data_IF_731654214372
#
_entry.id   IF_731654214372
#
_cell.length_a   1.000
_cell.length_b   1.000
_cell.length_c   1.000
_cell.angle_alpha   90.00
_cell.angle_beta   90.00
_cell.angle_gamma   90.00
#
_symmetry.space_group_name_H-M   'P 1'
#
loop_
_entity.id
_entity.type
_entity.pdbx_description
1 polymer ?
#
# COMPACT_ATOMS: atom_id res chain seq x y z
N UNK A 1 6.03 19.99 -78.17
CA UNK A 1 6.83 20.35 -77.28
C UNK A 1 6.85 19.49 -76.02
N UNK A 2 7.69 19.24 -75.83
CA UNK A 2 8.01 18.20 -74.85
C UNK A 2 8.03 18.71 -73.05
N UNK A 3 6.42 18.38 -72.32
CA UNK A 3 6.76 18.31 -70.47
C UNK A 3 8.05 17.86 -70.08
N UNK A 4 8.78 18.36 -69.75
CA UNK A 4 10.16 18.13 -68.55
C UNK A 4 9.17 17.56 -67.38
N UNK A 5 9.12 16.16 -66.99
CA UNK A 5 8.69 16.15 -65.79
C UNK A 5 9.95 16.19 -64.95
N UNK A 6 9.78 17.07 -63.90
CA UNK A 6 10.97 17.22 -62.92
C UNK A 6 10.55 16.15 -61.82
N UNK A 7 10.83 15.07 -61.84
CA UNK A 7 11.33 14.24 -60.78
C UNK A 7 11.70 15.15 -59.20
N UNK A 8 10.76 14.65 -58.14
CA UNK A 8 10.66 14.94 -57.08
C UNK A 8 12.04 14.03 -56.44
N UNK A 9 13.45 14.83 -55.34
CA UNK A 9 14.54 14.88 -55.29
C UNK A 9 13.75 14.11 -54.09
N UNK A 10 13.42 12.76 -53.37
CA UNK A 10 13.30 12.74 -52.18
C UNK A 10 14.21 12.68 -51.23
N UNK A 11 14.99 12.91 -50.58
CA UNK A 11 16.08 13.24 -49.70
C UNK A 11 15.77 11.90 -48.29
N UNK A 12 16.02 10.57 -49.05
CA UNK A 12 15.51 9.44 -48.79
C UNK A 12 16.58 8.73 -47.27
N UNK A 13 17.34 9.71 -47.18
CA UNK A 13 18.99 9.37 -46.57
C UNK A 13 18.75 10.21 -45.19
N UNK A 14 18.13 11.50 -45.21
CA UNK A 14 17.53 12.64 -44.38
C UNK A 14 16.10 12.01 -43.38
N UNK A 15 15.37 11.22 -44.37
CA UNK A 15 13.51 11.11 -43.75
C UNK A 15 13.87 9.25 -43.12
N UNK A 16 15.01 8.93 -43.47
CA UNK A 16 15.07 7.17 -42.66
C UNK A 16 15.93 7.91 -40.98
N UNK A 17 17.22 8.71 -41.42
CA UNK A 17 17.70 9.09 -40.51
C UNK A 17 16.54 9.72 -39.16
N UNK A 18 15.96 11.09 -39.74
CA UNK A 18 14.70 11.36 -38.54
C UNK A 18 13.60 10.54 -38.53
N UNK A 19 13.30 9.50 -39.06
CA UNK A 19 11.98 8.62 -38.19
C UNK A 19 12.74 7.66 -36.95
N UNK A 20 13.77 7.25 -37.76
CA UNK A 20 14.14 6.40 -36.37
C UNK A 20 14.81 7.47 -34.77
N UNK A 21 15.81 8.55 -35.19
CA UNK A 21 15.50 9.15 -33.93
C UNK A 21 13.93 9.50 -33.34
N UNK A 22 13.01 9.84 -34.08
CA UNK A 22 12.32 9.72 -33.39
C UNK A 22 11.02 8.91 -33.23
N UNK A 23 11.25 7.74 -33.58
CA UNK A 23 10.78 5.80 -32.99
C UNK A 23 11.70 5.54 -31.46
N UNK A 24 12.94 6.48 -31.62
CA UNK A 24 13.73 6.39 -29.88
C UNK A 24 13.23 7.13 -29.28
N UNK A 25 13.16 8.23 -29.40
CA UNK A 25 12.38 9.12 -28.69
C UNK A 25 10.99 8.94 -28.22
N UNK A 26 9.96 8.29 -29.15
CA UNK A 26 8.45 7.65 -28.47
C UNK A 26 8.61 6.58 -27.74
N UNK A 27 9.51 5.65 -27.84
CA UNK A 27 9.86 4.55 -26.83
C UNK A 27 10.25 4.77 -25.93
N UNK A 28 11.74 5.51 -25.47
CA UNK A 28 12.36 6.18 -24.89
C UNK A 28 11.39 6.90 -23.56
N UNK A 29 9.83 8.11 -23.79
CA UNK A 29 9.17 8.56 -24.00
C UNK A 29 7.86 7.63 -23.52
N UNK A 30 7.38 6.04 -23.92
CA UNK A 30 6.55 5.16 -23.62
C UNK A 30 7.07 4.74 -22.10
N UNK A 31 8.30 4.14 -22.00
CA UNK A 31 8.84 3.97 -21.42
C UNK A 31 9.02 4.01 -20.05
N UNK A 32 9.32 5.76 -20.05
CA UNK A 32 9.15 6.68 -19.04
C UNK A 32 7.86 7.04 -18.66
N UNK A 33 6.77 6.98 -19.22
CA UNK A 33 5.52 6.98 -19.16
C UNK A 33 4.27 5.51 -18.25
N UNK A 34 5.34 4.59 -18.33
CA UNK A 34 5.10 3.03 -18.50
C UNK A 34 5.57 2.90 -16.93
N UNK A 35 6.89 3.36 -16.54
CA UNK A 35 7.39 3.01 -15.55
C UNK A 35 6.73 4.28 -14.27
N UNK A 36 6.53 5.30 -14.68
CA UNK A 36 5.47 5.94 -13.96
C UNK A 36 4.00 5.49 -13.35
N UNK A 37 3.23 5.21 -14.42
CA UNK A 37 2.05 4.11 -14.29
C UNK A 37 2.45 3.21 -13.11
N UNK A 38 3.29 2.06 -13.32
CA UNK A 38 3.48 1.15 -12.44
C UNK A 38 4.05 1.43 -11.33
N UNK A 39 4.37 2.39 -10.86
CA UNK A 39 4.92 2.94 -9.51
C UNK A 39 3.34 3.40 -8.83
N UNK A 40 2.75 4.12 -9.50
CA UNK A 40 1.05 4.91 -9.04
C UNK A 40 0.87 3.75 -8.92
N UNK A 41 0.44 2.84 -9.60
CA UNK A 41 -0.27 1.80 -9.65
C UNK A 41 0.23 0.96 -8.24
N UNK A 42 1.24 0.50 -8.17
CA UNK A 42 1.75 -0.15 -6.50
C UNK A 42 1.87 0.72 -5.76
N UNK A 43 1.90 2.00 -5.29
CA UNK A 43 1.54 2.80 -4.41
C UNK A 43 0.00 3.13 -4.43
N UNK A 44 -1.11 2.53 -5.42
CA UNK A 44 -2.17 2.73 -4.87
C UNK A 44 -2.84 1.47 -4.63
N UNK A 45 -2.10 0.54 -4.41
CA UNK A 45 -2.61 -0.90 -4.24
C UNK A 45 -1.80 -0.83 -2.65
N UNK A 46 -0.94 -0.78 -2.32
CA UNK A 46 -0.21 -0.56 -0.94
C UNK A 46 -1.18 0.56 0.07
N UNK A 47 -1.98 1.56 -0.70
CA UNK A 47 -2.81 2.28 0.24
C UNK A 47 -4.11 1.23 -0.03
N UNK A 48 -4.78 0.94 -0.62
CA UNK A 48 -5.63 -0.02 -0.47
C UNK A 48 -5.34 -1.30 0.54
N UNK A 49 -3.95 -1.67 0.32
CA UNK A 49 -3.58 -2.88 1.93
C UNK A 49 -4.04 -2.48 3.03
N UNK A 50 -3.27 -0.82 2.94
CA UNK A 50 -3.76 -0.50 4.57
C UNK A 50 -5.41 -0.06 4.73
N UNK A 51 -5.77 0.62 3.51
CA UNK A 51 -7.05 0.84 3.87
C UNK A 51 -8.10 0.11 4.45
N UNK A 52 -8.10 -1.44 2.97
CA UNK A 52 -8.30 -2.49 3.59
C UNK A 52 -7.81 -3.35 5.00
N UNK A 53 -6.49 -3.19 5.47
CA UNK A 53 -6.49 -3.81 6.97
C UNK A 53 -7.37 -2.97 7.74
N UNK A 54 -7.50 -1.72 7.33
CA UNK A 54 -8.21 -1.03 8.76
C UNK A 54 -9.87 -1.53 8.60
N UNK A 55 -10.42 -1.79 7.68
CA UNK A 55 -11.60 -2.28 7.54
C UNK A 55 -12.01 -3.93 7.87
N UNK A 56 -11.17 -4.30 7.20
CA UNK A 56 -11.22 -6.10 7.15
C UNK A 56 -10.00 -6.76 8.27
N UNK A 57 -8.89 -5.74 8.58
CA UNK A 57 -8.00 -6.43 9.39
C UNK A 57 -6.59 -7.05 8.66
N UNK A 58 -6.36 -8.30 9.00
CA UNK A 58 -5.62 -8.93 8.23
C UNK A 58 -5.64 -9.60 6.56
N UNK A 59 -7.25 -9.67 6.50
CA UNK A 59 -7.34 -10.48 5.48
C UNK A 59 -7.22 -9.66 4.26
N UNK A 60 -7.02 -8.61 3.85
CA UNK A 60 -6.54 -7.45 2.51
C UNK A 60 -4.89 -7.70 2.33
N UNK A 61 -4.18 -7.73 3.24
CA UNK A 61 -2.47 -7.61 3.31
C UNK A 61 -2.34 -8.85 2.47
N UNK A 62 -3.21 -10.68 3.40
CA UNK A 62 -3.02 -11.63 2.50
C UNK A 62 -3.65 -11.33 0.71
N UNK A 63 -4.45 -10.95 0.80
CA UNK A 63 -4.95 -10.81 -0.36
C UNK A 63 -4.08 -10.32 -1.74
N UNK A 64 -3.29 -9.31 -1.29
CA UNK A 64 -2.42 -8.23 -1.91
C UNK A 64 -1.15 -8.76 -1.94
N UNK A 65 -0.53 -9.94 -1.06
CA UNK A 65 0.44 -10.52 -1.10
C UNK A 65 0.33 -11.64 -2.04
N UNK A 66 -0.44 -12.19 -2.32
CA UNK A 66 -0.93 -13.38 -3.54
C UNK A 66 -1.35 -12.58 -4.67
N UNK A 67 -1.75 -11.73 -4.67
CA UNK A 67 -2.12 -11.27 -5.65
C UNK A 67 -0.80 -10.23 -6.54
N UNK A 68 -0.43 -10.00 -6.15
CA UNK A 68 0.51 -8.66 -6.57
C UNK A 68 1.80 -9.53 -5.98
N UNK A 69 2.27 -10.37 -6.32
CA UNK A 69 3.35 -11.04 -6.02
C UNK A 69 4.90 -10.69 -6.84
N UNK A 70 4.68 -9.61 -8.02
CA UNK A 70 5.91 -9.41 -8.46
C UNK A 70 6.52 -7.65 -8.25
N UNK A 71 5.51 -7.30 -7.47
CA UNK A 71 5.85 -5.61 -6.59
C UNK A 71 6.36 -6.06 -5.48
N UNK A 72 7.68 -6.06 -5.41
CA UNK A 72 8.32 -5.87 -3.86
C UNK A 72 7.80 -4.63 -3.16
N UNK A 73 7.79 -3.39 -3.18
CA UNK A 73 7.12 -2.29 -2.87
C UNK A 73 5.69 -3.09 -2.25
N UNK A 74 4.94 -3.17 -2.79
CA UNK A 74 3.65 -3.51 -2.38
C UNK A 74 3.80 -5.08 -1.37
N UNK A 75 5.02 -5.97 -1.58
CA UNK A 75 4.63 -7.25 -0.67
C UNK A 75 5.40 -6.64 0.57
N UNK A 76 6.31 -5.38 0.12
CA UNK A 76 7.19 -5.12 1.85
C UNK A 76 5.47 -4.49 2.45
N UNK A 77 5.05 -3.40 2.04
CA UNK A 77 3.75 -2.67 2.66
C UNK A 77 2.82 -4.04 3.23
N UNK A 78 2.09 -5.13 2.46
CA UNK A 78 1.53 -5.86 2.74
C UNK A 78 1.83 -6.58 4.01
N UNK A 79 3.25 -7.12 4.34
CA UNK A 79 3.87 -8.15 4.83
C UNK A 79 3.77 -7.30 6.41
N UNK A 80 4.01 -5.69 6.07
CA UNK A 80 4.11 -4.76 6.95
C UNK A 80 2.70 -4.72 7.86
N UNK A 81 1.76 -4.65 7.06
CA UNK A 81 0.19 -4.22 7.46
C UNK A 81 -0.41 -5.41 8.21
N UNK A 82 0.14 -6.61 7.31
CA UNK A 82 -0.35 -8.26 7.98
C UNK A 82 0.65 -8.30 9.80
N UNK A 83 1.58 -7.68 9.42
CA UNK A 83 2.21 -8.28 10.67
C UNK A 83 1.72 -7.09 12.14
N UNK A 84 1.71 -6.14 11.81
CA UNK A 84 0.94 -4.78 12.75
C UNK A 84 -0.65 -5.35 13.00
N UNK A 85 -1.36 -5.91 12.17
CA UNK A 85 -2.63 -6.60 12.36
C UNK A 85 -2.89 -7.52 13.17
N UNK A 86 -2.04 -8.80 13.16
CA UNK A 86 -1.62 -9.61 13.71
C UNK A 86 -1.36 -9.23 15.43
N UNK A 87 -0.31 -8.41 15.24
CA UNK A 87 0.53 -7.56 16.86
C UNK A 87 -0.90 -6.93 17.52
N UNK A 88 -1.86 -6.02 16.37
CA UNK A 88 -3.02 -5.81 17.30
C UNK A 88 -4.30 -6.63 17.45
N UNK A 89 -4.34 -7.58 16.85
CA UNK A 89 -5.24 -8.67 17.23
C UNK A 89 -4.83 -9.63 18.39
N UNK A 90 -3.99 -10.15 18.52
CA UNK A 90 -3.19 -10.54 19.85
C UNK A 90 -3.23 -9.80 21.00
N UNK A 91 -3.02 -8.17 21.17
CA UNK A 91 -3.20 -7.56 21.73
C UNK A 91 -4.54 -6.93 21.97
N UNK A 92 -5.63 -6.84 21.62
CA UNK A 92 -6.85 -6.52 21.46
C UNK A 92 -7.54 -8.57 22.11
N UNK A 93 -7.18 -9.42 22.31
CA UNK A 93 -7.54 -10.45 22.62
C UNK A 93 -6.95 -10.52 23.72
N UNK A 94 -6.12 -10.29 24.74
CA UNK A 94 -5.24 -10.23 25.65
C UNK A 94 -5.81 -9.21 26.66
N UNK A 95 -6.09 -8.06 26.10
CA UNK A 95 -6.55 -6.82 26.72
C UNK A 95 -8.40 -7.11 27.01
N UNK A 96 -9.20 -7.89 26.24
CA UNK A 96 -10.32 -8.72 26.21
C UNK A 96 -10.55 -9.52 27.20
N UNK A 97 -9.28 -10.17 27.30
CA UNK A 97 -9.80 -11.46 28.24
C UNK A 97 -9.48 -11.02 29.70
N UNK A 98 -8.29 -9.70 29.72
CA UNK A 98 -8.18 -9.06 30.98
C UNK A 98 -9.62 -8.16 31.75
N UNK A 99 -9.76 -7.29 30.47
CA UNK A 99 -10.98 -6.62 30.69
C UNK A 99 -12.13 -7.39 31.18
N UNK A 100 -12.66 -8.76 30.64
CA UNK A 100 -13.53 -9.54 30.98
C UNK A 100 -13.37 -9.92 32.57
N UNK A 101 -12.39 -10.29 32.54
CA UNK A 101 -11.89 -11.08 34.27
C UNK A 101 -11.89 -9.94 35.05
N UNK A 102 -11.46 -9.04 35.36
CA UNK A 102 -11.34 -7.66 35.93
C UNK A 102 -12.52 -7.34 36.05
N UNK A 103 -13.36 -7.14 34.55
CA UNK A 103 -14.85 -6.49 34.91
C UNK A 103 -15.46 -7.33 35.73
N UNK A 104 -15.58 -8.44 35.69
CA UNK A 104 -16.34 -9.32 36.36
C UNK A 104 -16.41 -9.62 37.89
N UNK A 105 -14.79 -9.32 37.70
CA UNK A 105 -14.54 -9.10 40.03
C UNK A 105 -15.22 -8.02 40.34
N UNK A 106 -14.72 -6.76 39.35
CA UNK A 106 -14.45 -5.20 39.76
C UNK A 106 -16.05 -4.90 40.01
N UNK A 107 -17.35 -5.55 38.97
CA UNK A 107 -18.37 -5.53 38.48
C UNK A 107 -19.48 -5.94 40.04
N UNK A 108 -18.61 -6.73 40.99
CA UNK A 108 -19.37 -7.23 41.90
C UNK A 108 -19.34 -6.38 43.08
N UNK A 109 -18.10 -5.70 42.95
CA UNK A 109 -17.55 -4.49 44.11
C UNK A 109 -17.90 -3.22 43.98
N UNK A 110 -17.66 -2.80 43.27
CA UNK A 110 -17.81 -1.47 42.59
C UNK A 110 -18.19 -1.47 40.75
N UNK A 111 -19.35 -1.12 40.72
CA UNK A 111 -20.27 -0.88 39.52
C UNK A 111 -19.28 0.45 38.86
N UNK A 112 -19.00 1.22 39.07
CA UNK A 112 -18.36 2.17 38.04
C UNK A 112 -16.80 2.09 37.84
N UNK A 113 -16.22 1.39 38.69
CA UNK A 113 -15.14 0.87 38.23
C UNK A 113 -14.43 -0.10 36.85
N UNK A 114 -15.51 -0.82 36.41
CA UNK A 114 -15.81 -1.25 35.22
C UNK A 114 -15.75 -1.02 34.35
N UNK A 115 -15.82 0.49 34.00
CA UNK A 115 -15.69 1.48 32.59
C UNK A 115 -14.25 1.50 32.59
N UNK A 116 -13.14 1.57 33.49
CA UNK A 116 -11.64 1.13 33.06
C UNK A 116 -11.42 0.39 31.96
N UNK A 117 -11.28 -0.83 32.16
CA UNK A 117 -11.63 -1.69 31.00
C UNK A 117 -11.56 -1.55 29.41
N UNK A 118 -12.88 -0.71 29.70
CA UNK A 118 -13.88 -0.59 28.62
C UNK A 118 -13.07 0.48 27.63
N UNK A 119 -12.87 1.64 28.54
CA UNK A 119 -11.95 2.59 28.64
C UNK A 119 -10.84 2.16 27.49
N UNK A 120 -9.77 1.49 27.71
CA UNK A 120 -8.85 0.86 27.87
C UNK A 120 -9.22 0.13 26.13
N UNK A 121 -9.72 -0.52 26.30
CA UNK A 121 -9.91 -1.10 24.54
C UNK A 121 -10.81 -0.16 23.34
N UNK A 122 -11.18 1.05 24.31
CA UNK A 122 -11.44 2.26 22.88
C UNK A 122 -10.33 2.49 22.19
N UNK A 123 -9.02 2.95 23.64
CA UNK A 123 -8.12 3.50 22.97
C UNK A 123 -7.22 2.73 22.13
N UNK A 124 -6.80 1.32 22.61
CA UNK A 124 -6.94 0.86 21.96
C UNK A 124 -6.89 0.79 20.54
N UNK A 125 -7.89 0.46 20.15
CA UNK A 125 -8.40 0.50 18.87
C UNK A 125 -8.04 1.54 18.12
N UNK A 126 -8.27 2.66 18.90
CA UNK A 126 -7.60 4.41 18.09
C UNK A 126 -6.26 4.23 18.06
N UNK A 127 -5.40 3.74 18.44
CA UNK A 127 -3.88 3.14 18.19
C UNK A 127 -3.93 2.31 16.60
N UNK A 128 -4.59 1.32 16.33
CA UNK A 128 -4.97 0.74 15.10
C UNK A 128 -5.40 1.89 14.05
N UNK A 129 -6.16 2.59 14.41
CA UNK A 129 -6.68 3.22 13.50
C UNK A 129 -5.83 4.27 12.70
N UNK A 130 -4.85 4.97 14.05
CA UNK A 130 -3.93 5.96 13.53
C UNK A 130 -2.20 4.89 12.78
N UNK A 131 -2.38 3.97 13.01
CA UNK A 131 -0.84 3.46 12.38
C UNK A 131 -1.50 2.90 10.98
N UNK A 132 -2.50 2.26 10.73
CA UNK A 132 -3.26 2.38 9.42
C UNK A 132 -3.69 3.70 8.89
N UNK A 133 -3.88 4.68 9.24
CA UNK A 133 -3.94 5.95 8.73
C UNK A 133 -2.13 6.63 8.67
N UNK A 134 -1.44 6.05 9.41
CA UNK A 134 0.36 6.74 8.94
C UNK A 134 0.20 5.51 7.95
N UNK A 135 0.56 4.03 7.39
CA UNK A 135 0.54 3.29 6.71
C UNK A 135 0.07 4.38 5.09
N UNK A 136 -1.26 4.32 5.17
CA UNK A 136 -1.57 5.26 4.23
C UNK A 136 -0.71 6.42 4.06
N UNK A 137 -0.95 7.58 4.69
CA UNK A 137 -0.28 8.67 4.10
C UNK A 137 1.06 8.31 4.13
N UNK A 138 1.97 7.20 4.25
CA UNK A 138 3.56 7.31 3.50
C UNK A 138 3.61 6.68 2.86
N UNK A 139 2.49 5.17 2.73
CA UNK A 139 2.28 5.10 1.18
C UNK A 139 1.83 6.08 -0.07
N UNK A 140 1.30 6.55 0.46
CA UNK A 140 0.57 8.00 -0.47
C UNK A 140 1.72 8.59 -1.25
N UNK A 141 2.87 9.06 -0.32
CA UNK A 141 4.32 9.40 -0.56
C UNK A 141 5.49 8.89 -1.11
N UNK A 142 5.00 7.41 -1.70
CA UNK A 142 5.62 6.37 -2.38
C UNK A 142 7.01 6.11 -1.14
N UNK A 143 6.94 6.39 0.10
CA UNK A 143 7.59 5.98 0.83
C UNK A 143 7.52 4.76 1.90
N UNK A 144 8.69 4.12 1.88
CA UNK A 144 8.80 2.58 2.66
C UNK A 144 7.72 3.08 4.03
N UNK A 145 6.68 2.42 4.38
CA UNK A 145 6.04 2.57 6.16
C UNK A 145 6.96 0.95 6.63
N UNK A 146 7.66 1.50 7.60
CA UNK A 146 7.92 0.32 8.90
C UNK A 146 7.03 0.72 9.79
N UNK A 147 6.74 -0.31 10.50
CA UNK A 147 5.84 -0.28 11.86
C UNK A 147 7.10 -0.61 12.70
N UNK A 148 7.22 0.52 13.79
CA UNK A 148 8.54 0.24 14.60
C UNK A 148 7.87 -0.47 16.25
N UNK A 149 6.41 -0.64 16.05
CA UNK A 149 5.70 -1.53 17.16
C UNK A 149 4.92 -2.88 16.56
N UNK A 150 6.13 -3.95 15.77
CA UNK A 150 5.10 -5.15 15.11
C UNK A 150 6.32 -6.21 15.35
N UNK A 151 5.51 -7.65 15.87
CA UNK A 151 6.04 -8.77 15.95
C UNK A 151 6.27 -9.30 14.62
N UNK A 152 7.61 -9.35 13.41
CA UNK A 152 7.86 -9.58 12.46
C UNK A 152 7.97 -10.84 12.63
N UNK A 153 6.91 -11.82 12.42
CA UNK A 153 6.58 -13.00 12.12
C UNK A 153 7.07 -13.04 11.00
N UNK A 154 6.82 -12.49 9.87
CA UNK A 154 7.41 -13.03 8.32
C UNK A 154 7.87 -12.32 7.40
N UNK A 155 9.15 -12.14 7.27
CA UNK A 155 10.45 -11.52 6.71
C UNK A 155 10.09 -11.44 5.33
#
# INVERSE_FOLDING_TARGET
MPNSTQQPHVNINKDASNNDINNVQASSHRTDMQAASTKQDSTNIALLNWLGCLFFGFIPPLIIMLVKKDDAYVQTQAKEALNWSITFVIGYIGLWIVAMILGFILAFIFAPLAMIPMLALVLFGFSHLVFCVMGVIKCSSGKDFRVPFNIRLIK
#
